data_IF_115493913993
#
_entry.id   IF_115493913993
#
_cell.length_a   1.000
_cell.length_b   1.000
_cell.length_c   1.000
_cell.angle_alpha   90.00
_cell.angle_beta   90.00
_cell.angle_gamma   90.00
#
_symmetry.space_group_name_H-M   'P 1'
#
loop_
_entity.id
_entity.type
_entity.pdbx_description
1 polymer ?
#
# COMPACT_ATOMS: atom_id res chain seq x y z
N UNK A 1 -43.36 70.98 31.21
CA UNK A 1 -42.90 70.51 29.74
C UNK A 1 -42.07 69.03 29.81
N UNK A 2 -42.42 67.79 29.88
CA UNK A 2 -42.15 66.76 29.96
C UNK A 2 -42.44 65.81 28.70
N UNK A 3 -41.44 65.43 28.05
CA UNK A 3 -41.59 64.18 26.55
C UNK A 3 -40.90 63.31 27.26
N UNK A 4 -42.29 61.90 27.77
CA UNK A 4 -41.74 61.25 27.97
C UNK A 4 -41.68 60.34 26.45
N UNK A 5 -40.59 59.42 25.70
CA UNK A 5 -39.88 58.79 24.88
C UNK A 5 -40.25 56.92 25.76
N UNK A 6 -41.13 56.08 25.05
CA UNK A 6 -41.09 55.16 24.40
C UNK A 6 -40.07 54.46 24.20
N UNK A 7 -39.36 53.52 25.17
CA UNK A 7 -38.64 52.53 24.50
C UNK A 7 -39.52 51.31 24.12
N UNK A 8 -39.69 50.91 22.91
CA UNK A 8 -39.77 49.82 21.83
C UNK A 8 -38.75 48.90 21.98
N UNK A 9 -38.86 47.37 23.15
CA UNK A 9 -37.77 46.12 23.37
C UNK A 9 -38.42 45.55 22.05
N UNK A 10 -37.11 45.47 20.93
CA UNK A 10 -37.33 44.27 20.06
C UNK A 10 -36.80 42.86 20.36
N UNK A 11 -37.32 41.93 21.03
CA UNK A 11 -36.79 40.76 20.91
C UNK A 11 -35.98 40.02 19.55
N UNK A 12 -35.12 39.88 19.98
CA UNK A 12 -34.13 38.94 18.75
C UNK A 12 -34.48 37.59 19.38
N UNK A 13 -35.34 37.04 18.72
CA UNK A 13 -35.17 35.27 19.06
C UNK A 13 -33.84 34.35 17.86
N UNK A 14 -32.94 34.29 18.79
CA UNK A 14 -31.96 33.86 18.06
C UNK A 14 -32.33 32.46 18.21
N UNK A 15 -32.42 31.77 16.81
CA UNK A 15 -32.82 30.08 16.63
C UNK A 15 -31.63 29.45 16.53
N UNK A 16 -30.95 29.14 17.33
CA UNK A 16 -29.99 28.06 17.52
C UNK A 16 -30.47 26.96 16.70
N UNK A 17 -29.79 26.84 15.39
CA UNK A 17 -29.97 25.69 14.73
C UNK A 17 -28.50 24.69 14.97
N UNK A 18 -28.90 23.98 16.10
CA UNK A 18 -27.96 22.55 16.35
C UNK A 18 -28.26 21.52 14.97
N UNK A 19 -26.87 22.14 14.36
CA UNK A 19 -26.62 21.66 13.36
C UNK A 19 -26.01 19.99 13.82
N UNK A 20 -26.44 18.97 13.60
CA UNK A 20 -26.27 17.58 13.76
C UNK A 20 -25.52 17.52 12.83
N UNK A 21 -24.30 17.33 13.10
CA UNK A 21 -23.15 17.01 11.63
C UNK A 21 -23.51 15.63 11.87
N UNK A 22 -23.59 15.14 11.19
CA UNK A 22 -23.67 13.42 10.67
C UNK A 22 -22.89 12.86 10.72
N UNK A 23 -21.57 12.71 11.27
CA UNK A 23 -20.33 12.19 11.01
C UNK A 23 -20.75 11.29 10.15
N UNK A 24 -20.53 11.19 8.67
CA UNK A 24 -20.53 10.52 7.35
C UNK A 24 -19.18 9.42 8.36
N UNK A 25 -19.88 8.49 9.33
CA UNK A 25 -18.72 7.38 9.57
C UNK A 25 -17.91 6.78 8.05
N UNK A 26 -16.62 7.44 7.80
CA UNK A 26 -16.11 6.07 6.78
C UNK A 26 -16.30 5.27 6.32
N UNK A 27 -16.59 5.14 5.21
CA UNK A 27 -17.12 3.39 4.99
C UNK A 27 -15.77 2.92 5.08
N UNK A 28 -16.64 1.47 6.31
CA UNK A 28 -15.59 0.67 6.70
C UNK A 28 -14.38 0.01 5.56
N UNK A 29 -13.21 0.27 5.22
CA UNK A 29 -12.35 0.40 4.02
C UNK A 29 -12.56 -1.69 4.40
N UNK A 30 -12.93 -1.94 3.45
CA UNK A 30 -13.20 -3.72 3.58
C UNK A 30 -11.19 -3.91 3.26
N UNK A 31 -10.91 -4.69 4.00
CA UNK A 31 -9.23 -5.21 3.89
C UNK A 31 -9.47 -5.83 2.64
N UNK A 32 -8.73 -5.30 1.94
CA UNK A 32 -8.26 -5.80 0.69
C UNK A 32 -7.17 -5.87 -0.29
N UNK A 33 -6.25 -6.90 -1.26
CA UNK A 33 -5.41 -6.49 -1.44
C UNK A 33 -5.63 -5.59 -2.93
N UNK A 34 -4.77 -4.91 -2.88
CA UNK A 34 -4.58 -3.56 -4.64
C UNK A 34 -4.63 -4.83 -5.71
N UNK A 35 -5.64 -3.77 -6.43
CA UNK A 35 -5.70 -4.40 -7.60
C UNK A 35 -4.63 -4.90 -8.50
N UNK A 36 -4.83 -6.11 -9.30
CA UNK A 36 -3.17 -6.45 -10.03
C UNK A 36 -3.10 -5.56 -11.34
N UNK A 37 -2.16 -5.50 -10.99
CA UNK A 37 -1.65 -4.31 -12.44
C UNK A 37 -0.24 -3.95 -12.35
N UNK A 38 0.09 -3.24 -13.37
CA UNK A 38 1.72 -2.34 -13.31
C UNK A 38 1.62 -1.51 -12.12
N UNK A 39 2.39 -0.83 -11.85
CA UNK A 39 2.48 0.04 -10.81
C UNK A 39 3.69 1.12 -10.82
N UNK A 40 3.66 1.73 -11.08
CA UNK A 40 5.17 3.04 -11.00
C UNK A 40 5.67 3.08 -9.35
N UNK A 41 7.02 3.15 -9.17
CA UNK A 41 7.40 3.19 -7.76
C UNK A 41 8.10 4.27 -8.07
N UNK A 42 7.51 5.44 -7.23
CA UNK A 42 7.53 7.07 -6.86
C UNK A 42 8.81 6.76 -5.51
N UNK A 43 10.16 6.92 -5.62
CA UNK A 43 11.10 6.69 -4.64
C UNK A 43 12.19 7.24 -4.95
N UNK A 44 13.08 8.45 -4.30
CA UNK A 44 14.07 9.04 -3.96
C UNK A 44 15.41 7.96 -5.10
N UNK A 45 15.98 8.32 -5.92
CA UNK A 45 16.80 7.93 -6.94
C UNK A 45 16.01 6.59 -7.27
N UNK A 46 14.95 6.14 -7.62
CA UNK A 46 14.52 5.02 -8.11
C UNK A 46 13.60 5.86 -9.40
N UNK A 47 13.73 6.08 -10.65
CA UNK A 47 13.28 6.61 -12.23
C UNK A 47 12.93 5.27 -12.73
N UNK A 48 11.57 5.33 -13.05
CA UNK A 48 10.99 4.30 -14.53
C UNK A 48 10.82 3.16 -13.92
N UNK A 49 10.76 2.60 -12.79
CA UNK A 49 10.91 1.64 -12.30
C UNK A 49 9.38 0.93 -12.07
N UNK A 50 9.14 -0.15 -12.62
CA UNK A 50 8.07 -0.31 -12.39
C UNK A 50 7.32 -1.85 -11.70
N UNK A 51 6.42 -2.26 -11.13
CA UNK A 51 6.12 -3.09 -9.92
C UNK A 51 5.03 -3.56 -10.32
N UNK A 52 5.01 -4.97 -11.16
CA UNK A 52 3.81 -5.67 -11.47
C UNK A 52 3.45 -6.73 -10.08
N UNK A 53 2.11 -6.28 -9.63
CA UNK A 53 1.40 -6.81 -8.32
C UNK A 53 0.06 -7.33 -9.33
N UNK A 54 0.21 -8.56 -8.52
CA UNK A 54 -0.38 -9.80 -8.69
C UNK A 54 -0.94 -10.45 -7.54
N UNK A 55 -2.00 -10.10 -6.92
CA UNK A 55 -2.51 -11.06 -5.79
C UNK A 55 -2.92 -12.09 -5.68
N UNK A 56 -2.68 -13.13 -4.72
CA UNK A 56 -3.08 -14.67 -4.77
C UNK A 56 -3.72 -15.08 -3.31
N UNK A 57 -4.71 -15.19 -2.92
CA UNK A 57 -5.55 -15.53 -1.94
C UNK A 57 -5.97 -17.47 -1.97
N UNK A 58 -5.09 -17.87 -1.35
CA UNK A 58 -5.24 -19.43 -1.62
C UNK A 58 -6.87 -19.86 -0.52
N UNK A 59 -7.71 -20.09 -1.34
CA UNK A 59 -8.97 -20.89 -0.72
C UNK A 59 -8.08 -22.19 0.21
N UNK A 60 -8.51 -22.00 1.37
CA UNK A 60 -8.26 -23.28 2.07
C UNK A 60 -9.11 -24.44 1.57
N UNK A 61 -8.17 -25.70 0.91
CA UNK A 61 -8.44 -26.92 0.29
C UNK A 61 -9.85 -27.78 1.06
N UNK A 62 -10.63 -27.70 0.37
CA UNK A 62 -11.46 -29.18 0.80
C UNK A 62 -12.48 -28.66 1.47
N UNK A 63 -13.16 -27.45 2.28
CA UNK A 63 -14.41 -27.43 3.14
C UNK A 63 -14.78 -26.14 2.44
N UNK A 64 -16.02 -26.34 2.51
CA UNK A 64 -17.29 -25.45 1.88
C UNK A 64 -17.59 -24.08 3.01
N UNK A 65 -16.47 -24.05 3.53
CA UNK A 65 -16.93 -22.80 4.68
C UNK A 65 -15.93 -21.43 3.49
N UNK A 66 -16.90 -20.70 2.66
CA UNK A 66 -16.30 -19.50 2.93
C UNK A 66 -15.94 -18.68 3.65
N UNK A 67 -14.23 -18.43 3.98
CA UNK A 67 -14.03 -17.65 4.34
C UNK A 67 -13.87 -16.44 4.00
N UNK A 68 -14.45 -15.74 5.51
CA UNK A 68 -14.65 -14.35 5.18
C UNK A 68 -13.55 -13.91 5.39
N UNK A 69 -13.28 -12.87 3.75
CA UNK A 69 -11.83 -12.47 3.81
C UNK A 69 -11.92 -10.84 4.32
N UNK A 70 -13.67 -10.38 5.28
CA UNK A 70 -13.58 -9.15 5.66
C UNK A 70 -12.83 -9.14 7.21
N UNK A 71 -12.70 -10.44 7.50
CA UNK A 71 -11.74 -10.81 9.05
C UNK A 71 -10.66 -10.52 8.59
N UNK A 72 -9.84 -9.32 8.97
CA UNK A 72 -8.19 -9.42 8.48
C UNK A 72 -7.17 -10.18 9.27
N UNK A 73 -7.79 -11.29 9.85
CA UNK A 73 -6.79 -12.17 9.99
C UNK A 73 -7.02 -13.03 8.97
N UNK A 74 -8.12 -13.80 8.59
CA UNK A 74 -8.63 -14.36 7.41
C UNK A 74 -7.58 -14.10 6.26
N UNK A 75 -7.97 -12.89 5.91
CA UNK A 75 -7.29 -12.28 4.80
C UNK A 75 -5.55 -12.46 5.11
N UNK A 76 -5.38 -12.01 6.41
CA UNK A 76 -3.70 -12.33 6.45
C UNK A 76 -3.34 -13.62 6.17
N UNK A 77 -3.89 -14.00 6.66
CA UNK A 77 -2.93 -15.74 6.43
C UNK A 77 -3.38 -15.97 4.58
N UNK A 78 -4.58 -15.78 4.28
CA UNK A 78 -4.56 -16.68 2.75
C UNK A 78 -4.21 -15.54 1.78
N UNK A 79 -4.48 -14.68 2.11
CA UNK A 79 -3.53 -13.82 0.78
C UNK A 79 -2.04 -13.70 1.14
N UNK A 80 -1.71 -12.81 -0.60
CA UNK A 80 0.05 -12.73 -0.55
C UNK A 80 -0.29 -12.25 -1.87
N UNK A 81 0.72 -11.16 -1.46
CA UNK A 81 1.36 -10.13 -3.58
C UNK A 81 2.14 -11.01 -3.72
N UNK A 82 2.12 -11.40 -5.18
CA UNK A 82 3.48 -11.59 -5.82
C UNK A 82 3.95 -10.62 -6.57
N UNK A 83 4.83 -9.89 -6.45
CA UNK A 83 5.58 -8.46 -6.90
C UNK A 83 7.05 -8.68 -7.42
N UNK A 84 6.65 -8.04 -8.51
CA UNK A 84 7.64 -8.10 -9.72
C UNK A 84 8.10 -6.66 -9.75
N UNK A 85 9.12 -5.95 -9.49
CA UNK A 85 10.02 -4.87 -9.68
C UNK A 85 10.72 -5.29 -11.02
N UNK A 86 10.47 -4.41 -12.35
CA UNK A 86 11.88 -4.17 -13.28
C UNK A 86 11.49 -2.78 -13.78
N UNK A 87 12.63 -2.49 -14.66
CA UNK A 87 13.30 -1.66 -14.58
C UNK A 87 13.32 -1.47 -16.29
N UNK A 88 13.08 -0.55 -17.18
CA UNK A 88 12.93 -0.34 -18.63
C UNK A 88 14.40 -0.72 -19.46
N UNK A 89 14.14 -1.67 -20.35
CA UNK A 89 15.12 -2.40 -20.71
C UNK A 89 16.82 -1.53 -21.11
N UNK A 90 16.91 0.12 -21.44
CA UNK A 90 17.96 0.81 -21.51
C UNK A 90 18.41 0.77 -20.20
N UNK A 91 19.08 0.08 -19.25
CA UNK A 91 19.00 0.72 -18.12
C UNK A 91 20.34 0.41 -18.09
N UNK A 92 21.37 1.19 -17.18
CA UNK A 92 22.20 1.22 -16.63
C UNK A 92 22.82 0.66 -15.39
N UNK A 93 24.24 -0.09 -15.03
CA UNK A 93 23.82 -0.69 -14.22
C UNK A 93 23.47 -0.74 -12.52
N UNK A 94 23.20 0.30 -12.40
CA UNK A 94 22.58 1.16 -11.28
C UNK A 94 21.40 0.72 -11.04
N UNK A 95 20.39 0.56 -12.31
CA UNK A 95 18.95 0.32 -12.26
C UNK A 95 19.14 -1.48 -12.05
N UNK A 96 19.84 -2.34 -12.36
CA UNK A 96 19.30 -4.00 -11.68
C UNK A 96 19.62 -3.41 -10.34
N UNK A 97 19.98 -2.76 -9.61
CA UNK A 97 19.75 -2.31 -8.10
C UNK A 97 18.19 -2.69 -7.81
N UNK A 98 17.29 -2.18 -8.64
CA UNK A 98 15.56 -2.21 -8.33
C UNK A 98 15.08 -4.12 -8.96
N UNK A 99 15.59 -4.35 -9.77
CA UNK A 99 15.19 -5.62 -10.18
C UNK A 99 15.30 -6.73 -9.58
N UNK A 100 13.93 -6.77 -8.92
CA UNK A 100 13.63 -8.15 -7.94
C UNK A 100 12.47 -9.07 -8.55
N UNK A 101 12.08 -9.98 -7.55
CA UNK A 101 10.44 -10.26 -7.44
C UNK A 101 10.28 -10.80 -5.26
N UNK A 102 9.46 -10.06 -5.35
CA UNK A 102 8.80 -10.86 -4.18
C UNK A 102 7.56 -11.03 -3.70
N UNK A 103 7.88 -11.80 -2.70
CA UNK A 103 6.31 -12.19 -2.23
C UNK A 103 5.74 -11.82 -0.76
N UNK A 104 4.77 -10.49 -0.86
CA UNK A 104 4.18 -10.01 0.30
C UNK A 104 3.28 -10.50 0.59
N UNK A 105 3.30 -10.28 2.05
CA UNK A 105 2.20 -10.67 3.01
C UNK A 105 1.88 -9.85 4.25
N UNK A 106 0.31 -9.96 4.58
CA UNK A 106 -0.35 -8.82 4.78
C UNK A 106 -0.38 -9.04 7.00
N UNK A 107 0.60 -8.24 7.36
CA UNK A 107 1.04 -8.26 8.48
C UNK A 107 0.85 -6.71 9.24
N UNK A 108 0.33 -6.22 10.18
CA UNK A 108 0.13 -4.98 11.07
C UNK A 108 -0.65 -4.08 10.08
N UNK A 109 -1.26 -4.36 9.02
CA UNK A 109 -2.30 -3.54 8.76
C UNK A 109 -1.16 -3.06 7.01
N UNK A 110 -0.15 -3.97 6.68
CA UNK A 110 0.94 -3.62 5.88
C UNK A 110 1.13 -4.75 5.05
N UNK A 111 1.11 -4.61 3.81
CA UNK A 111 1.86 -5.68 2.78
C UNK A 111 3.48 -5.68 3.08
N UNK A 112 4.01 -6.43 3.69
CA UNK A 112 5.47 -6.61 3.50
C UNK A 112 6.22 -7.57 3.05
N UNK A 113 6.90 -7.22 2.29
CA UNK A 113 8.08 -8.35 2.13
C UNK A 113 9.61 -8.07 2.13
N UNK A 114 10.28 -9.37 1.94
CA UNK A 114 11.92 -8.51 2.06
C UNK A 114 12.98 -9.32 0.70
N UNK A 115 13.44 -9.07 0.67
CA UNK A 115 14.32 -9.77 -0.42
C UNK A 115 16.02 -9.00 -0.65
N UNK A 116 16.93 -10.31 -0.42
CA UNK A 116 18.34 -10.35 -0.27
C UNK A 116 18.72 -10.19 -1.97
N UNK A 117 19.68 -8.60 -2.09
CA UNK A 117 20.26 -8.61 -3.19
C UNK A 117 21.96 -8.70 -3.12
N UNK A 118 22.36 -9.27 -3.87
CA UNK A 118 23.72 -9.21 -3.63
C UNK A 118 24.37 -7.89 -4.47
N UNK A 119 23.67 -7.04 -4.86
CA UNK A 119 24.21 -5.83 -5.37
C UNK A 119 23.17 -4.84 -5.26
N UNK A 120 22.59 -4.87 -3.52
CA UNK A 120 21.76 -3.97 -3.02
C UNK A 120 22.28 -2.50 -2.86
N UNK A 121 23.90 -2.49 -2.48
CA UNK A 121 24.75 -1.37 -2.04
C UNK A 121 26.00 -0.75 -3.37
N UNK A 122 26.27 0.21 -3.45
CA UNK A 122 26.95 1.21 -4.15
C UNK A 122 28.31 0.88 -3.36
N UNK A 123 29.17 0.92 -3.83
CA UNK A 123 29.93 1.42 -3.09
C UNK A 123 31.15 2.62 -3.42
N UNK A 124 32.15 3.00 -2.35
CA UNK A 124 32.86 4.08 -2.59
C UNK A 124 33.72 3.70 -3.89
N UNK A 125 34.59 3.21 -3.77
CA UNK A 125 35.18 2.80 -5.00
C UNK A 125 34.85 2.07 -6.05
N UNK A 126 33.38 2.07 -6.32
CA UNK A 126 32.68 1.03 -7.49
C UNK A 126 32.61 -0.13 -6.85
N UNK A 127 31.66 -0.85 -7.99
CA UNK A 127 31.37 -1.81 -7.91
C UNK A 127 29.97 -2.43 -6.59
N UNK A 128 29.45 -3.04 -6.28
CA UNK A 128 28.56 -3.23 -5.30
C UNK A 128 28.78 -4.18 -4.36
N UNK A 129 27.69 -4.16 -2.91
CA UNK A 129 27.54 -5.47 -2.38
C UNK A 129 26.39 -5.49 -1.89
N UNK A 130 26.37 -6.41 -1.46
CA UNK A 130 24.71 -7.50 -0.58
C UNK A 130 24.41 -6.34 0.27
N UNK A 131 22.74 -6.59 0.35
CA UNK A 131 21.73 -5.62 0.98
C UNK A 131 20.82 -6.59 1.37
N UNK A 132 19.92 -6.48 2.35
CA UNK A 132 18.77 -7.12 2.53
C UNK A 132 17.39 -5.29 2.43
N UNK A 133 16.60 -5.87 1.77
CA UNK A 133 15.48 -4.71 1.15
C UNK A 133 14.21 -4.98 2.00
N UNK A 134 13.48 -4.51 2.47
CA UNK A 134 12.43 -4.58 2.95
C UNK A 134 11.19 -3.57 2.92
N UNK A 135 10.17 -3.93 2.52
CA UNK A 135 9.39 -3.13 1.41
C UNK A 135 7.97 -3.02 2.53
N UNK A 136 7.31 -2.06 2.90
CA UNK A 136 5.82 -2.37 4.19
C UNK A 136 5.39 -1.25 3.24
N UNK A 137 3.96 -1.42 2.83
CA UNK A 137 2.45 -0.07 2.25
C UNK A 137 1.28 -0.70 2.68
N UNK A 138 0.94 0.17 2.58
CA UNK A 138 -0.56 0.17 2.69
C UNK A 138 -1.45 0.01 1.32
N UNK A 139 -2.41 -0.86 1.16
CA UNK A 139 -3.54 -1.00 0.35
C UNK A 139 -4.21 0.18 -0.07
N UNK A 140 -4.49 0.77 1.31
CA UNK A 140 -5.17 1.91 1.04
C UNK A 140 -4.62 3.08 0.57
N UNK A 141 -3.21 3.33 1.15
CA UNK A 141 -3.00 4.76 0.10
C UNK A 141 -1.82 4.31 -0.79
N UNK A 142 -1.28 3.24 -0.64
CA UNK A 142 -0.53 2.80 -1.91
C UNK A 142 0.67 2.80 -1.74
N UNK A 143 1.40 3.50 -0.51
CA UNK A 143 2.67 4.21 0.40
C UNK A 143 2.76 3.53 1.56
N UNK A 144 4.17 3.62 1.63
CA UNK A 144 5.01 3.17 2.18
C UNK A 144 6.80 3.35 2.81
N UNK A 145 7.73 2.45 2.98
CA UNK A 145 8.95 2.47 3.44
C UNK A 145 9.73 1.68 2.89
N UNK A 146 10.65 1.68 2.36
CA UNK A 146 11.87 0.72 1.90
C UNK A 146 12.64 1.14 3.05
N UNK A 147 13.16 0.13 3.51
CA UNK A 147 14.13 0.06 4.63
C UNK A 147 15.19 -1.12 3.74
N UNK A 148 16.47 -0.21 3.52
CA UNK A 148 17.65 -0.86 3.43
C UNK A 148 18.90 -1.27 4.19
N UNK A 149 19.04 -2.29 4.64
CA UNK A 149 20.18 -2.82 5.88
C UNK A 149 21.07 -3.37 4.67
N UNK A 150 22.33 -3.15 5.32
CA UNK A 150 23.57 -3.85 4.75
C UNK A 150 24.79 -3.49 6.67
N UNK A 151 25.39 -5.10 6.05
CA UNK A 151 26.67 -5.01 7.44
C UNK A 151 27.75 -4.52 6.66
N UNK A 152 29.29 -4.23 7.72
CA UNK A 152 30.11 -3.70 6.91
C UNK A 152 30.65 -4.09 5.40
N UNK A 153 30.49 -3.74 4.41
CA UNK A 153 30.40 -4.08 3.24
C UNK A 153 31.71 -2.73 2.51
N UNK A 154 32.50 -3.03 1.88
CA UNK A 154 33.43 -2.20 0.84
C UNK A 154 33.93 -1.06 1.64
N UNK A 155 33.93 -1.10 2.79
CA UNK A 155 34.63 -0.07 3.26
C UNK A 155 33.45 0.83 3.91
N UNK A 156 32.24 0.54 3.73
CA UNK A 156 31.65 1.15 4.81
C UNK A 156 30.58 0.26 5.67
N UNK A 157 30.10 1.46 6.67
CA UNK A 157 29.35 0.83 8.21
C UNK A 157 28.57 0.06 7.93
N UNK A 158 28.13 -0.54 8.79
CA UNK A 158 26.56 -1.27 8.84
C UNK A 158 25.80 -0.17 9.00
N UNK A 159 24.85 -0.10 7.81
CA UNK A 159 23.63 0.65 8.25
C UNK A 159 22.20 0.59 7.40
N UNK A 160 21.52 1.30 8.47
CA UNK A 160 20.29 0.69 7.52
C UNK A 160 19.10 2.65 7.26
N UNK A 161 19.41 2.56 6.08
CA UNK A 161 18.68 3.27 5.38
C UNK A 161 16.96 3.14 5.70
N UNK A 162 16.47 3.88 5.85
CA UNK A 162 15.06 4.25 5.59
C UNK A 162 14.36 5.24 4.73
N UNK A 163 13.73 5.18 3.18
CA UNK A 163 13.17 5.87 2.99
C UNK A 163 11.67 5.75 2.23
N UNK A 164 10.68 6.55 2.15
CA UNK A 164 9.26 6.94 1.35
C UNK A 164 9.29 6.12 0.58
N UNK A 165 7.99 6.26 -0.02
CA UNK A 165 7.81 4.98 -1.13
C UNK A 165 6.57 5.50 -1.36
N UNK A 166 5.97 5.67 -2.50
CA UNK A 166 4.11 5.38 -3.43
C UNK A 166 4.87 4.47 -4.53
N UNK A 167 3.24 3.75 -4.78
CA UNK A 167 2.56 3.36 -5.76
C UNK A 167 1.91 3.89 -6.58
N UNK A 168 2.26 4.04 -7.65
CA UNK A 168 0.81 4.76 -8.65
C UNK A 168 0.35 3.58 -9.96
N UNK A 169 -0.95 3.42 -10.03
CA UNK A 169 -1.49 2.47 -11.01
C UNK A 169 -1.01 3.41 -12.01
N UNK A 170 -0.14 2.10 -13.14
CA UNK A 170 0.73 2.98 -14.81
C UNK A 170 -0.15 2.56 -15.63
N UNK A 171 -1.72 2.87 -15.23
CA UNK A 171 -2.74 2.83 -16.65
C UNK A 171 -4.50 2.54 -15.44
N UNK A 172 -4.83 2.42 -16.94
CA UNK A 172 -6.40 2.03 -16.04
C UNK A 172 -6.45 0.45 -15.95
N UNK A 173 -7.03 0.55 -14.05
CA UNK A 173 -7.47 -0.68 -13.87
C UNK A 173 -7.71 -1.94 -14.32
N UNK A 174 -7.29 -3.13 -14.91
CA UNK A 174 -7.97 -4.20 -15.53
C UNK A 174 -9.47 -3.86 -15.24
N UNK A 175 -9.71 -4.59 -16.69
CA UNK A 175 -11.82 -5.01 -16.41
C UNK A 175 -11.38 -6.16 -16.45
N UNK A 176 -12.64 -7.01 -15.98
CA UNK A 176 -13.22 -6.85 -14.97
C UNK A 176 -11.93 -6.50 -13.55
N UNK A 177 -12.09 -5.53 -12.60
CA UNK A 177 -11.19 -5.28 -11.67
C UNK A 177 -11.77 -6.72 -10.84
N UNK A 178 -10.83 -7.22 -10.40
CA UNK A 178 -10.67 -9.04 -9.79
C UNK A 178 -11.28 -8.03 -8.56
N UNK A 179 -12.11 -8.60 -7.67
CA UNK A 179 -12.40 -8.26 -6.53
C UNK A 179 -12.33 -9.53 -5.35
N UNK A 180 -11.42 -9.01 -4.92
CA UNK A 180 -11.16 -10.20 -3.33
C UNK A 180 -12.32 -9.71 -2.32
N UNK A 181 -12.95 -10.94 -1.11
CA UNK A 181 -12.62 -12.15 -1.95
C UNK A 181 -13.29 -12.31 -2.63
N UNK A 182 -12.89 -13.62 -3.36
CA UNK A 182 -13.59 -14.06 -4.46
C UNK A 182 -14.90 -14.74 -4.12
N UNK A 183 -16.11 -14.50 -4.72
CA UNK A 183 -17.03 -15.59 -4.72
C UNK A 183 -17.16 -17.18 -5.19
N UNK A 184 -16.95 -17.61 -4.43
CA UNK A 184 -16.70 -19.42 -5.20
C UNK A 184 -18.39 -20.12 -5.16
N UNK A 185 -19.20 -20.39 -6.31
CA UNK A 185 -20.16 -20.95 -6.30
C UNK A 185 -20.01 -22.95 -5.71
N UNK A 186 -18.75 -22.77 -4.81
CA UNK A 186 -19.28 -24.10 -4.69
C UNK A 186 -18.91 -25.38 -5.76
N UNK A 187 -18.49 -24.79 -6.67
CA UNK A 187 -18.02 -26.35 -7.80
C UNK A 187 -16.96 -25.69 -8.52
N UNK A 188 -16.08 -25.36 -7.66
CA UNK A 188 -14.87 -24.76 -8.43
C UNK A 188 -14.43 -23.66 -9.56
N UNK A 189 -15.70 -22.66 -9.31
CA UNK A 189 -15.46 -21.34 -10.05
C UNK A 189 -15.44 -19.97 -9.12
N UNK A 190 -14.47 -19.26 -9.10
CA UNK A 190 -14.45 -18.01 -8.13
C UNK A 190 -14.69 -17.23 -9.13
N UNK A 191 -15.02 -16.45 -9.17
CA UNK A 191 -15.70 -14.90 -9.50
C UNK A 191 -15.74 -13.66 -9.09
#
# INVERSE_FOLDING_TARGET
MNVRRGLAAAGICSAVAIGIALESGDPAHAVGPPADGNYTLNEAGASGVTWTITALCDQPSGTRNMNDYSDPIVFAFNCALNIVSATPEQITRADKLQNFSGRARYSSMLWTFKVDKADGVSCPGGGTAPSTETYSFSDETMSGTHTTLHGPVCGLQSDMKKQPFSLQMAGPPPSPIQRYPLYCNGIAMCY
#
